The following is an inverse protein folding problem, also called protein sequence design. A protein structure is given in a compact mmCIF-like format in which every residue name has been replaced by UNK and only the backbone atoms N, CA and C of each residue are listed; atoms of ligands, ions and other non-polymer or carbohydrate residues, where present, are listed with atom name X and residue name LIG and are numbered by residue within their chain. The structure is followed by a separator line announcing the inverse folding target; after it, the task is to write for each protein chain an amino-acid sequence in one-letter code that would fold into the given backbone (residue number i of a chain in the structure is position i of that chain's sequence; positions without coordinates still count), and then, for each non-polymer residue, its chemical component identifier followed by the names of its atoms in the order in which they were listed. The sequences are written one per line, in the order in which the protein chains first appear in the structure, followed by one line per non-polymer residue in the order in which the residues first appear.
data_IF_262377119743
#
_entry.id   IF_262377119743
#
_cell.length_a   1.000
_cell.length_b   1.000
_cell.length_c   1.000
_cell.angle_alpha   90.00
_cell.angle_beta   90.00
_cell.angle_gamma   90.00
#
_symmetry.space_group_name_H-M   'P 1'
#
loop_
_entity.id
_entity.type
_entity.pdbx_description
1 polymer ?
#
# COMPACT_ATOMS: atom_id res chain seq x y z
N UNK A 1 -4.28 7.63 -3.95
CA UNK A 1 -3.31 7.19 -5.37
C UNK A 1 -2.14 7.25 -4.45
N UNK A 2 -1.77 6.04 -5.50
CA UNK A 2 0.20 6.00 -5.02
C UNK A 2 1.12 6.08 -6.16
N UNK A 3 2.22 6.42 -6.24
CA UNK A 3 3.20 6.96 -7.18
C UNK A 3 4.16 5.91 -6.68
N UNK A 4 4.91 5.33 -7.47
CA UNK A 4 5.75 4.29 -7.97
C UNK A 4 7.06 4.69 -8.61
N UNK A 5 8.28 5.33 -7.66
CA UNK A 5 9.59 6.24 -8.75
C UNK A 5 10.67 5.84 -8.09
N UNK A 6 11.77 5.45 -8.75
CA UNK A 6 12.72 5.21 -7.82
C UNK A 6 13.26 4.33 -7.06
N UNK A 7 12.16 3.30 -7.15
CA UNK A 7 12.60 2.22 -5.94
C UNK A 7 11.45 2.80 -4.70
N UNK A 8 10.85 3.69 -4.97
CA UNK A 8 10.12 4.67 -3.71
C UNK A 8 8.87 4.31 -4.14
N UNK A 9 7.76 3.95 -3.08
CA UNK A 9 6.12 4.00 -3.06
C UNK A 9 6.03 5.08 -2.21
N UNK A 10 4.69 6.18 -2.60
CA UNK A 10 4.26 7.50 -1.95
C UNK A 10 3.03 7.67 -2.52
N UNK A 11 2.21 8.08 -1.41
CA UNK A 11 0.73 8.05 -1.88
C UNK A 11 -0.20 8.56 -0.54
N UNK A 12 -1.05 8.13 -0.82
CA UNK A 12 -2.71 8.38 -0.17
C UNK A 12 -3.37 8.04 -0.34
N UNK A 13 -4.62 8.43 0.59
CA UNK A 13 -6.02 8.41 0.43
C UNK A 13 -6.81 10.00 1.42
N UNK A 14 -7.78 9.76 1.62
CA UNK A 14 -8.44 10.90 2.10
C UNK A 14 -8.21 11.12 3.78
N UNK A 15 -7.28 10.51 4.22
CA UNK A 15 -6.97 10.24 6.09
C UNK A 15 -5.52 10.00 6.37
N UNK A 16 -5.30 8.76 5.27
CA UNK A 16 -4.21 8.18 5.92
C UNK A 16 -3.19 8.61 4.33
N UNK A 17 -1.89 8.64 4.95
CA UNK A 17 -0.49 8.79 4.19
C UNK A 17 0.40 7.54 3.90
N UNK A 18 0.56 7.04 2.82
CA UNK A 18 1.73 6.34 2.54
C UNK A 18 3.20 6.61 1.95
N UNK A 19 4.54 5.97 2.36
CA UNK A 19 5.44 6.26 2.54
C UNK A 19 6.19 4.64 2.53
N UNK A 20 7.05 4.37 1.64
CA UNK A 20 7.96 3.36 1.50
C UNK A 20 8.75 2.96 0.45
N UNK A 21 9.13 1.93 0.24
CA UNK A 21 10.17 1.84 -0.72
C UNK A 21 9.27 0.29 -1.53
N UNK A 22 9.55 -0.06 -2.88
CA UNK A 22 9.31 -1.09 -3.40
C UNK A 22 10.43 -2.02 -4.01
N UNK A 23 10.35 -3.40 -4.71
CA UNK A 23 11.25 -3.78 -4.99
C UNK A 23 10.28 -4.55 -6.74
N UNK A 24 10.74 -4.80 -7.41
CA UNK A 24 10.29 -5.53 -8.75
C UNK A 24 11.17 -6.95 -9.15
N UNK A 25 11.29 -7.77 -8.78
CA UNK A 25 11.74 -9.26 -9.36
C UNK A 25 10.81 -9.75 -10.59
N UNK A 26 11.62 -9.54 -11.77
CA UNK A 26 10.51 -10.61 -12.90
C UNK A 26 9.24 -9.96 -12.87
N UNK A 27 8.07 -10.68 -12.19
CA UNK A 27 6.36 -10.48 -12.26
C UNK A 27 6.48 -10.29 -10.71
N UNK A 28 7.32 -10.64 -9.87
CA UNK A 28 7.26 -10.22 -8.38
C UNK A 28 7.55 -9.01 -8.02
N UNK A 29 6.86 -8.59 -7.14
CA UNK A 29 6.69 -7.03 -6.71
C UNK A 29 6.37 -7.49 -5.04
N UNK A 30 7.54 -6.30 -4.33
CA UNK A 30 7.46 -6.72 -3.07
C UNK A 30 7.37 -5.03 -2.69
N UNK A 31 6.53 -4.68 -1.74
CA UNK A 31 5.95 -3.38 -1.36
C UNK A 31 6.32 -3.48 0.38
N UNK A 32 7.14 -2.48 1.21
CA UNK A 32 7.05 -2.31 2.60
C UNK A 32 6.64 -0.54 2.58
N UNK A 33 5.55 -0.43 3.20
CA UNK A 33 5.32 1.01 3.28
C UNK A 33 4.74 0.95 4.70
N UNK A 34 5.09 2.41 5.31
CA UNK A 34 4.57 3.30 6.62
C UNK A 34 3.56 3.92 5.99
N UNK A 35 2.17 3.47 6.76
CA UNK A 35 0.95 4.11 7.00
C UNK A 35 0.93 4.67 7.84
N UNK A 36 0.59 6.25 7.69
CA UNK A 36 0.33 6.85 8.74
C UNK A 36 -0.87 7.99 8.51
N UNK A 37 -1.86 8.03 9.43
CA UNK A 37 -2.91 8.72 9.63
C UNK A 37 -2.78 10.64 9.59
N UNK A 38 -3.45 11.32 8.84
CA UNK A 38 -3.06 12.40 8.90
C UNK A 38 -3.85 13.63 9.00
N UNK A 39 -5.13 12.87 8.86
CA UNK A 39 -6.44 13.36 8.62
C UNK A 39 -7.47 12.91 10.03
N UNK A 40 -8.30 13.46 11.13
CA UNK A 40 -8.95 12.75 11.70
C UNK A 40 -10.42 13.06 11.93
N UNK A 41 -10.67 12.57 10.75
CA UNK A 41 -12.44 13.00 10.56
C UNK A 41 -12.84 11.93 10.97
N UNK A 42 -14.10 12.09 11.67
CA UNK A 42 -15.18 11.80 12.71
C UNK A 42 -15.57 10.41 12.57
N UNK A 43 -16.16 10.04 10.48
CA UNK A 43 -16.62 8.85 10.36
C UNK A 43 -15.60 8.17 9.08
N UNK A 44 -14.59 8.39 9.81
CA UNK A 44 -13.54 7.36 8.63
C UNK A 44 -12.20 6.85 9.67
N UNK A 45 -11.74 5.72 9.54
CA UNK A 45 -11.00 4.87 10.47
C UNK A 45 -9.79 4.48 9.56
N UNK A 46 -8.71 4.46 9.74
CA UNK A 46 -7.50 3.74 9.04
C UNK A 46 -8.39 2.27 8.68
N UNK A 47 -7.74 1.38 7.97
CA UNK A 47 -7.88 -0.03 7.66
C UNK A 47 -7.54 -0.65 8.66
N UNK A 48 -6.32 -0.68 9.12
CA UNK A 48 -5.78 -0.96 10.44
C UNK A 48 -6.31 -0.97 11.96
N UNK A 49 -7.52 0.26 11.57
CA UNK A 49 -8.08 0.69 12.88
C UNK A 49 -6.84 0.69 13.81
N UNK A 50 -5.31 1.43 13.20
CA UNK A 50 -3.94 1.84 14.08
C UNK A 50 -3.65 3.41 13.50
N UNK A 51 -3.13 4.58 14.32
CA UNK A 51 -2.61 5.86 13.70
C UNK A 51 -1.47 5.62 12.72
N UNK A 52 -0.92 4.93 13.18
CA UNK A 52 0.39 3.98 12.60
C UNK A 52 0.61 2.75 12.57
N UNK A 53 1.49 2.42 11.32
CA UNK A 53 1.42 0.69 10.70
C UNK A 53 2.34 0.64 9.87
N UNK A 54 3.26 -0.61 9.98
CA UNK A 54 3.58 -1.09 9.06
C UNK A 54 2.89 -1.99 7.99
N UNK A 55 2.81 -1.28 6.75
CA UNK A 55 2.30 -2.72 5.64
C UNK A 55 3.45 -3.46 4.98
N UNK A 56 3.23 -4.58 4.83
CA UNK A 56 3.92 -5.31 3.67
C UNK A 56 3.37 -6.10 2.85
N UNK A 57 3.36 -5.87 1.12
CA UNK A 57 2.83 -6.24 -0.17
C UNK A 57 3.77 -7.39 -0.54
N UNK A 58 2.82 -8.43 -0.72
CA UNK A 58 3.26 -9.37 -1.80
C UNK A 58 2.38 -9.43 -3.15
N UNK A 59 2.68 -9.09 -3.85
CA UNK A 59 1.87 -8.99 -5.58
C UNK A 59 2.63 -9.31 -6.58
N UNK A 60 2.01 -9.70 -7.35
CA UNK A 60 2.05 -9.89 -9.48
C UNK A 60 1.99 -8.66 -10.05
N UNK A 61 2.81 -8.73 -10.82
CA UNK A 61 2.55 -8.00 -12.21
C UNK A 61 1.49 -9.17 -12.91
N UNK A 62 0.11 -8.30 -12.83
CA UNK A 62 -0.89 -9.27 -13.97
C UNK A 62 -0.83 -8.92 -15.29
N UNK A 63 -0.32 -8.12 -15.61
CA UNK A 63 -0.45 -7.26 -16.92
C UNK A 63 0.55 -5.56 -16.94
N UNK A 64 0.51 -5.02 -17.78
CA UNK A 64 1.44 -3.81 -17.61
C UNK A 64 0.70 -2.75 -17.30
N UNK A 65 -0.56 -2.82 -16.93
CA UNK A 65 -1.30 -1.53 -16.18
C UNK A 65 -1.86 -2.45 -15.22
N UNK A 66 -1.66 -3.63 -14.35
CA UNK A 66 -1.98 -4.04 -12.98
C UNK A 66 -0.96 -4.66 -12.39
N UNK A 67 -1.46 -4.64 -10.70
CA UNK A 67 -0.57 -5.47 -10.03
C UNK A 67 -1.60 -5.68 -9.18
N UNK A 68 -1.61 -6.91 -8.79
CA UNK A 68 -2.11 -7.61 -7.44
C UNK A 68 -1.63 -8.41 -6.48
N UNK A 69 -2.07 -7.88 -5.44
CA UNK A 69 -1.16 -9.13 -4.37
C UNK A 69 -2.34 -8.62 -2.99
N UNK A 70 -1.48 -9.26 -1.81
CA UNK A 70 -1.91 -9.24 -0.71
C UNK A 70 -1.19 -8.90 0.40
N UNK A 71 -1.37 -7.65 1.22
CA UNK A 71 -0.94 -6.66 2.30
C UNK A 71 -1.37 -7.37 3.48
N UNK A 72 -0.26 -7.26 4.57
CA UNK A 72 0.10 -7.79 5.99
C UNK A 72 0.32 -6.68 6.42
N UNK A 73 -0.20 -6.26 8.32
CA UNK A 73 -0.05 -5.98 8.83
C UNK A 73 0.71 -6.83 10.38
N UNK A 74 1.39 -6.59 10.49
CA UNK A 74 1.75 -7.23 12.21
C UNK A 74 0.95 -6.44 13.53
N UNK A 75 0.81 -5.40 13.18
CA UNK A 75 -0.06 -4.52 14.38
C UNK A 75 -1.53 -5.12 14.36
N UNK A 76 -1.88 -5.81 13.28
CA UNK A 76 -3.59 -6.24 12.90
C UNK A 76 -3.09 -7.65 11.69
N UNK A 77 -2.83 -8.68 12.37
CA UNK A 77 -2.52 -9.86 11.60
C UNK A 77 -4.44 -10.48 11.17
N UNK A 78 -4.87 -10.46 11.94
CA UNK A 78 -6.26 -10.82 11.61
C UNK A 78 -7.23 -10.32 10.58
N UNK A 79 -6.62 -8.95 9.83
CA UNK A 79 -6.92 -7.87 8.81
C UNK A 79 -6.67 -8.63 7.62
N UNK A 80 -7.11 -9.63 6.75
CA UNK A 80 -6.55 -9.68 5.16
C UNK A 80 -6.90 -8.28 4.20
N UNK A 81 -5.83 -8.24 3.85
CA UNK A 81 -5.98 -7.46 2.72
C UNK A 81 -5.55 -7.98 1.69
N UNK A 82 -6.15 -7.52 0.56
CA UNK A 82 -5.96 -7.30 -1.29
C UNK A 82 -6.06 -6.14 -1.71
N UNK A 83 -4.67 -6.08 -2.47
CA UNK A 83 -4.57 -5.20 -3.27
C UNK A 83 -4.24 -5.18 -4.56
N UNK A 84 -4.60 -3.77 -5.39
CA UNK A 84 -5.13 -3.91 -6.51
C UNK A 84 -4.59 -2.58 -6.90
N UNK A 85 -3.22 -2.32 -7.98
CA UNK A 85 -2.52 -0.90 -8.44
C UNK A 85 -3.10 -1.27 -9.76
N UNK A 86 -3.88 -0.05 -10.39
CA UNK A 86 -4.29 -0.22 -11.32
C UNK A 86 -3.10 1.45 -12.17
N UNK A 87 -2.63 1.11 -13.22
CA UNK A 87 -1.60 2.23 -13.40
C UNK A 87 -2.47 3.23 -14.53
N UNK A 88 -2.47 4.59 -13.34
CA UNK A 88 -3.12 6.23 -14.17
C UNK A 88 -2.32 6.38 -15.22
N UNK A 89 -0.83 6.63 -15.27
CA UNK A 89 -0.01 7.21 -16.01
C UNK A 89 1.50 6.98 -16.13
N UNK A 90 2.47 7.34 -16.71
CA UNK A 90 3.93 7.66 -16.78
C UNK A 90 4.16 8.62 -16.32
#
# INVERSE_FOLDING_TARGET
MVIFEQGRARGGDSIVAYNGTYTATGSDIEIQLEAFRHSHKNDLVPIFGKEHVTITVNAKLLTKERIVGTASCVDAPDIPMKVVFTKLRD
#
